data_IF_911871609044
#
_entry.id   IF_911871609044
#
_cell.length_a   1.000
_cell.length_b   1.000
_cell.length_c   1.000
_cell.angle_alpha   90.00
_cell.angle_beta   90.00
_cell.angle_gamma   90.00
#
_symmetry.space_group_name_H-M   'P 1'
#
loop_
_entity.id
_entity.type
_entity.pdbx_description
1 polymer ?
#
# COMPACT_ATOMS: atom_id res chain seq x y z
N UNK A 1 -4.26 -2.20 27.84
CA UNK A 1 -3.54 -0.90 27.45
C UNK A 1 -4.48 -0.66 25.94
N UNK A 2 -4.54 0.82 26.18
CA UNK A 2 -5.09 0.85 24.51
C UNK A 2 -4.59 0.35 23.14
N UNK A 3 -4.71 -0.48 22.23
CA UNK A 3 -3.97 -0.68 20.97
C UNK A 3 -3.62 0.77 20.50
N UNK A 4 -1.92 0.67 19.89
CA UNK A 4 -1.70 2.21 18.94
C UNK A 4 -2.50 2.35 17.92
N UNK A 5 -2.74 3.80 17.37
CA UNK A 5 -3.62 4.08 16.30
C UNK A 5 -2.56 4.54 15.36
N UNK A 6 -2.60 3.83 14.27
CA UNK A 6 -1.89 3.84 13.35
C UNK A 6 -2.23 5.25 12.07
N UNK A 7 -1.73 6.44 11.54
CA UNK A 7 -2.76 7.26 10.30
C UNK A 7 -1.61 6.33 9.24
N UNK A 8 -2.52 5.77 8.22
CA UNK A 8 -1.21 5.76 6.76
C UNK A 8 -1.66 7.09 5.57
N UNK A 9 -0.99 7.45 5.07
CA UNK A 9 -1.10 8.89 4.09
C UNK A 9 -0.55 8.29 2.78
N UNK A 10 -1.74 7.80 2.10
CA UNK A 10 -1.67 7.45 0.71
C UNK A 10 -2.43 6.23 0.68
N UNK A 11 -3.43 5.87 -0.23
CA UNK A 11 -3.83 4.68 -0.23
C UNK A 11 -3.28 4.38 -1.73
N UNK A 12 -2.61 4.46 -2.24
CA UNK A 12 -1.78 3.29 -3.44
C UNK A 12 -1.37 2.19 -2.86
N UNK A 13 -0.52 1.09 -3.47
CA UNK A 13 -0.84 -0.14 -2.92
C UNK A 13 0.66 -0.63 -2.14
N UNK A 14 1.19 0.17 -1.57
CA UNK A 14 2.18 0.14 -0.37
C UNK A 14 1.34 0.65 1.00
N UNK A 15 0.57 1.74 0.52
CA UNK A 15 0.31 1.97 1.92
C UNK A 15 -1.27 1.64 2.24
N UNK A 16 -1.65 0.94 1.07
CA UNK A 16 -3.34 -0.21 1.72
C UNK A 16 -2.50 -1.68 1.98
N UNK A 17 -1.30 -2.36 1.54
CA UNK A 17 -0.74 -3.34 1.99
C UNK A 17 -0.25 -3.10 3.88
N UNK A 18 0.62 -1.91 3.69
CA UNK A 18 0.97 -1.46 5.12
C UNK A 18 -0.59 -1.45 5.95
N UNK A 19 -1.39 -0.51 5.70
CA UNK A 19 -2.39 -0.57 6.35
C UNK A 19 -3.29 -2.09 6.94
N UNK A 20 -2.92 -2.88 5.73
CA UNK A 20 -3.82 -3.96 6.05
C UNK A 20 -2.89 -5.05 6.83
N UNK A 21 -1.61 -5.04 6.74
CA UNK A 21 -0.69 -5.03 7.74
C UNK A 21 -1.13 -4.97 9.23
N UNK A 22 -0.98 -3.85 9.30
CA UNK A 22 -1.32 -3.44 10.99
C UNK A 22 -2.35 -3.93 10.91
N UNK A 23 -3.35 -3.68 10.42
CA UNK A 23 -5.03 -4.15 10.66
C UNK A 23 -4.88 -5.62 11.00
N UNK A 24 -4.05 -6.40 10.56
CA UNK A 24 -4.29 -7.97 11.00
C UNK A 24 -3.34 -8.48 12.28
N UNK A 25 -2.54 -7.13 13.02
CA UNK A 25 -1.74 -7.35 13.77
C UNK A 25 -2.98 -6.28 15.39
N UNK A 26 -3.70 -6.18 14.76
CA UNK A 26 -4.86 -5.71 16.02
C UNK A 26 -4.93 -4.19 16.22
N UNK A 27 -4.31 -3.64 15.53
CA UNK A 27 -3.79 -1.83 15.38
C UNK A 27 -4.89 -0.90 14.81
N UNK A 28 -5.73 -0.12 15.34
CA UNK A 28 -6.25 0.59 14.99
C UNK A 28 -5.68 1.44 13.83
N UNK A 29 -5.90 1.59 12.65
CA UNK A 29 -5.61 2.36 11.44
C UNK A 29 -6.67 2.84 10.72
N UNK A 30 -5.92 4.17 10.25
CA UNK A 30 -6.86 4.90 9.69
C UNK A 30 -6.45 5.21 8.05
N UNK A 31 -6.39 5.11 6.31
CA UNK A 31 -5.65 5.56 5.44
C UNK A 31 -6.53 6.75 5.01
N UNK A 32 -5.71 7.73 4.86
CA UNK A 32 -5.85 9.24 4.03
C UNK A 32 -5.81 8.89 2.59
N UNK A 33 -5.95 9.41 1.38
CA UNK A 33 -5.59 9.85 0.53
C UNK A 33 -6.46 10.95 -0.27
N UNK A 34 -5.56 11.33 -1.16
CA UNK A 34 -5.71 12.57 -1.45
C UNK A 34 -7.48 12.45 -2.79
N UNK A 35 -7.32 11.62 -3.17
CA UNK A 35 -8.09 11.03 -4.55
C UNK A 35 -8.69 9.81 -4.16
N UNK A 36 -8.95 9.31 -5.29
CA UNK A 36 -9.65 8.03 -4.75
C UNK A 36 -8.40 6.96 -4.90
N UNK A 37 -8.95 5.49 -4.64
CA UNK A 37 -8.08 4.71 -3.83
C UNK A 37 -7.45 3.87 -5.30
N UNK A 38 -5.81 3.92 -5.28
CA UNK A 38 -5.37 3.42 -6.30
C UNK A 38 -4.78 4.19 -7.93
N UNK A 39 -4.94 5.94 -7.02
CA UNK A 39 -5.41 6.98 -8.21
C UNK A 39 -3.94 7.18 -8.62
N UNK A 40 -2.93 7.19 -8.04
CA UNK A 40 -2.00 7.45 -8.60
C UNK A 40 -0.97 6.35 -9.29
N UNK A 41 0.56 6.08 -9.26
CA UNK A 41 1.49 5.07 -9.95
C UNK A 41 0.48 3.82 -10.03
N UNK A 42 0.38 3.26 -8.78
CA UNK A 42 -0.97 2.19 -8.35
C UNK A 42 -1.77 1.48 -9.06
N UNK A 43 -2.32 2.75 -10.00
CA UNK A 43 -3.09 2.57 -11.13
C UNK A 43 -3.20 2.90 -12.11
N UNK A 44 -1.93 3.25 -12.55
CA UNK A 44 -1.00 3.55 -13.97
C UNK A 44 0.21 2.93 -14.09
N UNK A 45 0.15 1.65 -13.64
CA UNK A 45 1.35 0.72 -14.42
C UNK A 45 0.38 -0.32 -15.38
N UNK A 46 1.17 -1.35 -15.74
CA UNK A 46 0.78 -2.40 -16.74
C UNK A 46 -0.13 -3.55 -15.91
N UNK A 47 0.08 -3.64 -14.40
CA UNK A 47 -0.71 -4.82 -13.69
C UNK A 47 0.11 -6.27 -14.15
N UNK A 48 1.33 -5.70 -14.01
CA UNK A 48 2.04 -7.18 -14.34
C UNK A 48 2.99 -7.72 -13.06
N UNK A 49 2.66 -8.74 -12.49
CA UNK A 49 3.72 -9.18 -11.50
C UNK A 49 4.75 -10.08 -12.37
N UNK A 50 5.82 -9.36 -12.91
CA UNK A 50 6.84 -9.68 -13.49
C UNK A 50 8.19 -9.96 -12.69
N UNK A 51 9.24 -11.14 -12.91
CA UNK A 51 10.03 -11.04 -11.89
C UNK A 51 11.43 -9.85 -12.02
N UNK A 52 11.24 -9.66 -13.18
CA UNK A 52 12.14 -8.34 -13.66
C UNK A 52 13.43 -8.81 -14.33
N UNK A 53 12.80 -9.66 -15.17
CA UNK A 53 14.01 -10.07 -16.22
C UNK A 53 14.96 -9.78 -17.12
N UNK A 54 14.39 -8.33 -17.60
CA UNK A 54 15.40 -7.55 -18.10
C UNK A 54 16.34 -7.12 -16.93
N UNK A 55 16.14 -6.66 -16.34
CA UNK A 55 17.11 -6.28 -14.97
C UNK A 55 17.91 -7.92 -14.53
N UNK A 56 17.90 -8.52 -14.72
CA UNK A 56 18.81 -9.53 -14.84
C UNK A 56 19.19 -10.56 -15.74
N UNK A 57 19.54 -9.71 -16.87
CA UNK A 57 20.45 -9.88 -17.96
C UNK A 57 21.68 -8.43 -18.18
N UNK A 58 23.02 -8.53 -17.91
CA UNK A 58 23.60 -8.46 -18.51
C UNK A 58 24.58 -8.38 -19.44
#
# INVERSE_FOLDING_TARGET
MSAPHVVVIGAGSTGSATAHDLALRGLRVTVVERGEVASGTSGRNHCLLHSGGRYCVT
#
